data_IF_932413091010
#
_entry.id   IF_932413091010
#
_cell.length_a   1.000
_cell.length_b   1.000
_cell.length_c   1.000
_cell.angle_alpha   90.00
_cell.angle_beta   90.00
_cell.angle_gamma   90.00
#
_symmetry.space_group_name_H-M   'P 1'
#
loop_
_entity.id
_entity.type
_entity.pdbx_description
1 polymer ?
#
# COMPACT_ATOMS: atom_id res chain seq x y z
N UNK A 1 -24.32 -25.96 43.19
CA UNK A 1 -23.70 -24.75 42.70
C UNK A 1 -23.50 -25.16 41.45
N UNK A 2 -24.14 -24.79 40.60
CA UNK A 2 -24.48 -24.55 38.79
C UNK A 2 -22.84 -23.68 38.85
N UNK A 3 -22.17 -24.51 37.89
CA UNK A 3 -21.33 -23.57 37.00
C UNK A 3 -21.81 -22.89 35.69
N UNK A 4 -21.79 -21.31 36.24
CA UNK A 4 -22.06 -20.55 35.44
C UNK A 4 -20.58 -20.74 34.34
N UNK A 5 -20.65 -21.63 33.05
CA UNK A 5 -19.78 -21.71 31.78
C UNK A 5 -20.03 -19.75 31.46
N UNK A 6 -18.79 -19.14 32.20
CA UNK A 6 -18.79 -17.93 31.10
C UNK A 6 -18.12 -18.66 29.65
N UNK A 7 -18.66 -19.48 28.16
CA UNK A 7 -18.43 -19.39 27.25
C UNK A 7 -18.40 -17.61 27.01
N UNK A 8 -17.36 -16.73 27.31
CA UNK A 8 -17.40 -15.58 26.36
C UNK A 8 -17.54 -15.53 25.22
N UNK A 9 -19.24 -15.53 24.85
CA UNK A 9 -19.50 -15.72 23.44
C UNK A 9 -18.81 -14.65 22.16
N UNK A 10 -17.93 -16.22 21.92
CA UNK A 10 -17.17 -15.69 20.67
C UNK A 10 -17.57 -14.89 19.39
N UNK A 11 -17.15 -13.60 19.65
CA UNK A 11 -17.83 -13.07 18.46
C UNK A 11 -17.28 -13.75 16.97
N UNK A 12 -18.11 -14.06 15.78
CA UNK A 12 -17.96 -14.17 14.13
C UNK A 12 -17.49 -13.71 13.42
N UNK A 13 -16.93 -13.82 12.50
CA UNK A 13 -17.09 -12.60 11.01
C UNK A 13 -18.51 -12.77 10.53
N UNK A 14 -19.41 -11.58 10.57
CA UNK A 14 -20.33 -11.16 10.12
C UNK A 14 -20.50 -11.06 8.63
N UNK A 15 -22.00 -11.60 7.89
CA UNK A 15 -22.40 -11.83 7.12
C UNK A 15 -23.22 -10.82 6.30
N UNK A 16 -23.80 -10.20 5.68
CA UNK A 16 -24.57 -9.64 5.59
C UNK A 16 -26.21 -10.59 5.45
N UNK A 17 -26.04 -11.68 5.21
CA UNK A 17 -27.33 -12.80 5.16
C UNK A 17 -27.68 -13.06 6.75
N UNK A 18 -26.04 -13.25 7.58
CA UNK A 18 -26.52 -13.79 8.84
C UNK A 18 -27.26 -12.91 9.60
N UNK A 19 -26.74 -11.74 9.73
CA UNK A 19 -26.98 -10.37 10.64
C UNK A 19 -27.62 -9.06 10.34
N UNK A 20 -28.17 -9.05 8.91
CA UNK A 20 -28.83 -7.92 7.88
C UNK A 20 -29.17 -6.36 9.27
N UNK A 21 -29.38 -6.83 10.52
CA UNK A 21 -29.74 -5.89 11.66
C UNK A 21 -28.65 -4.85 11.86
N UNK A 22 -27.03 -5.00 11.63
CA UNK A 22 -26.27 -4.59 11.77
C UNK A 22 -25.42 -3.95 11.28
N UNK A 23 -26.06 -3.94 9.98
CA UNK A 23 -25.44 -3.60 8.59
C UNK A 23 -25.99 -1.89 8.81
N UNK A 24 -25.05 -1.11 8.14
CA UNK A 24 -25.84 -0.10 7.27
C UNK A 24 -24.98 0.13 5.81
N UNK A 25 -25.64 1.22 5.04
CA UNK A 25 -25.02 1.15 3.64
C UNK A 25 -25.61 2.34 2.97
N UNK A 26 -24.73 2.50 2.24
CA UNK A 26 -24.93 3.96 1.19
C UNK A 26 -24.74 3.43 -0.30
N UNK A 27 -25.38 4.56 -1.03
CA UNK A 27 -25.33 4.53 -2.82
C UNK A 27 -23.75 4.44 -3.06
N UNK A 28 -23.13 3.52 -3.67
CA UNK A 28 -22.02 3.12 -4.06
C UNK A 28 -21.56 2.39 -5.48
N UNK A 29 -21.97 2.26 -6.67
CA UNK A 29 -22.75 1.57 -7.58
C UNK A 29 -20.75 1.10 -7.99
N UNK A 30 -20.63 -0.33 -8.70
CA UNK A 30 -19.77 -1.03 -8.63
C UNK A 30 -18.36 -0.43 -9.66
N UNK A 31 -19.14 0.58 -11.00
CA UNK A 31 -18.41 1.46 -11.13
C UNK A 31 -17.30 2.34 -10.65
N UNK A 32 -17.85 2.43 -9.57
CA UNK A 32 -17.07 4.02 -8.34
C UNK A 32 -16.20 2.85 -7.75
N UNK A 33 -16.47 2.06 -7.03
CA UNK A 33 -15.55 1.03 -6.33
C UNK A 33 -16.33 -0.86 -6.48
N UNK A 34 -14.29 -1.36 -6.32
CA UNK A 34 -15.21 -2.54 -6.40
C UNK A 34 -13.70 -3.29 -5.27
N UNK A 35 -14.33 -3.53 -4.18
CA UNK A 35 -13.98 -4.26 -3.15
C UNK A 35 -12.63 -5.38 -3.14
N UNK A 36 -13.06 -6.01 -4.48
CA UNK A 36 -12.14 -7.05 -4.58
C UNK A 36 -10.83 -6.39 -5.68
N UNK A 37 -10.81 -5.79 -6.21
CA UNK A 37 -9.82 -5.23 -7.15
C UNK A 37 -9.11 -3.99 -6.36
N UNK A 38 -9.82 -3.38 -5.24
CA UNK A 38 -9.18 -2.43 -4.64
C UNK A 38 -8.37 -2.86 -3.52
N UNK A 39 -9.10 -3.83 -2.57
CA UNK A 39 -8.65 -4.86 -0.96
C UNK A 39 -7.21 -5.76 -0.91
N UNK A 40 -7.63 -6.06 -2.55
CA UNK A 40 -6.64 -6.87 -2.79
C UNK A 40 -5.12 -6.48 -3.25
N UNK A 41 -5.17 -5.29 -4.17
CA UNK A 41 -4.49 -4.80 -5.29
C UNK A 41 -2.94 -4.63 -4.54
N UNK A 42 -2.20 -4.50 -3.28
CA UNK A 42 -1.50 -3.99 -2.45
C UNK A 42 -1.27 -2.65 -2.32
N UNK A 43 -2.68 -2.11 -2.12
CA UNK A 43 -2.49 -0.46 -1.84
C UNK A 43 -2.74 -0.74 -0.62
N UNK A 44 -3.60 -1.45 0.10
CA UNK A 44 -3.42 -1.73 2.13
C UNK A 44 -3.48 -3.19 1.74
N UNK A 45 -2.34 -3.37 2.86
CA UNK A 45 -2.30 -5.05 3.60
C UNK A 45 -3.35 -5.51 4.78
N UNK A 46 -4.40 -4.84 5.24
CA UNK A 46 -4.52 -5.14 6.01
C UNK A 46 -6.42 -5.84 6.38
N UNK A 47 -6.77 -5.98 4.75
CA UNK A 47 -8.26 -6.69 4.20
C UNK A 47 -7.57 -7.95 4.55
N UNK A 48 -8.77 -9.12 4.31
CA UNK A 48 -8.95 -10.27 4.25
C UNK A 48 -10.35 -10.81 3.79
N UNK A 49 -10.12 -11.51 2.75
CA UNK A 49 -11.85 -12.03 2.67
C UNK A 49 -12.24 -13.23 3.39
N UNK A 50 -12.58 -13.04 4.30
CA UNK A 50 -13.21 -14.11 5.51
C UNK A 50 -14.46 -15.01 5.09
N UNK A 51 -15.43 -14.34 4.29
CA UNK A 51 -16.25 -15.19 3.76
C UNK A 51 -16.45 -14.68 2.52
N UNK A 52 -16.92 -15.55 1.35
CA UNK A 52 -16.82 -14.75 -0.06
C UNK A 52 -17.89 -13.55 -0.37
N UNK A 53 -16.86 -12.53 -1.03
CA UNK A 53 -17.21 -10.98 -0.93
C UNK A 53 -17.71 -10.54 0.19
N UNK A 54 -16.76 -10.81 1.46
CA UNK A 54 -17.00 -10.35 2.34
C UNK A 54 -15.76 -9.77 2.98
N UNK A 55 -14.92 -8.65 2.93
CA UNK A 55 -13.97 -8.27 3.20
C UNK A 55 -13.64 -7.60 4.76
N UNK A 56 -12.90 -8.24 5.75
CA UNK A 56 -12.62 -8.15 7.05
C UNK A 56 -11.17 -6.97 7.14
N UNK A 57 -10.89 -5.99 8.03
CA UNK A 57 -9.73 -5.20 8.35
C UNK A 57 -9.90 -4.49 9.12
N UNK A 58 -9.15 -3.72 8.95
CA UNK A 58 -8.85 -3.05 10.94
C UNK A 58 -8.72 -1.32 9.54
N UNK A 59 -9.95 -0.55 9.98
CA UNK A 59 -9.95 1.13 9.51
C UNK A 59 -10.55 1.35 10.86
N UNK A 60 -9.32 3.05 11.38
CA UNK A 60 -9.72 3.60 12.15
C UNK A 60 -9.60 3.47 13.47
N UNK A 61 -8.80 2.13 13.68
CA UNK A 61 -8.62 1.22 14.76
C UNK A 61 -9.90 0.44 14.90
N UNK A 62 -10.75 0.46 14.34
CA UNK A 62 -11.88 -0.53 14.73
C UNK A 62 -12.05 -1.56 13.53
N UNK A 63 -12.50 -2.72 14.10
CA UNK A 63 -12.80 -3.46 12.90
C UNK A 63 -14.22 -3.77 12.30
N UNK A 64 -13.84 -3.60 10.96
CA UNK A 64 -14.71 -3.66 9.96
C UNK A 64 -14.67 -4.93 9.07
N UNK A 65 -16.14 -5.38 8.73
CA UNK A 65 -16.61 -6.35 7.44
C UNK A 65 -17.26 -5.57 6.46
N UNK A 66 -17.05 -5.09 5.04
CA UNK A 66 -17.25 -4.59 3.91
C UNK A 66 -17.91 -5.77 3.27
N UNK A 67 -19.02 -5.63 2.34
CA UNK A 67 -19.21 -6.05 1.22
C UNK A 67 -20.17 -4.96 0.42
N UNK A 68 -20.55 -5.40 -0.67
CA UNK A 68 -21.54 -4.61 -2.19
C UNK A 68 -22.18 -5.36 -2.75
N UNK A 69 -23.24 -4.87 -3.24
CA UNK A 69 -23.95 -5.09 -4.08
C UNK A 69 -23.65 -4.54 -5.42
N UNK A 70 -24.70 -3.93 -6.44
CA UNK A 70 -24.26 -3.27 -7.57
C UNK A 70 -24.25 -2.32 -7.68
N UNK A 71 -25.48 -1.35 -6.53
CA UNK A 71 -25.58 -0.11 -6.19
C UNK A 71 -24.79 0.11 -4.77
N UNK A 72 -24.61 -0.26 -3.87
CA UNK A 72 -24.62 -0.14 -2.59
C UNK A 72 -22.92 -1.03 -1.79
N UNK A 73 -22.55 -0.04 -1.09
CA UNK A 73 -21.74 -1.01 -0.16
C UNK A 73 -22.18 -0.85 1.16
N UNK A 74 -22.14 -1.94 1.48
CA UNK A 74 -22.58 -2.39 3.03
C UNK A 74 -21.56 -2.50 4.48
N UNK A 75 -21.80 -1.96 5.21
CA UNK A 75 -20.82 -2.11 6.12
C UNK A 75 -21.12 -2.25 7.49
N UNK A 76 -20.36 -3.34 8.10
CA UNK A 76 -20.57 -3.60 9.51
C UNK A 76 -19.47 -3.14 10.27
N UNK A 77 -19.28 -2.97 11.76
CA UNK A 77 -18.32 -2.49 12.49
C UNK A 77 -18.21 -3.58 13.72
N UNK A 78 -17.00 -3.88 14.25
CA UNK A 78 -16.99 -4.93 15.62
C UNK A 78 -16.45 -3.77 16.87
N UNK A 79 -17.28 -3.48 18.07
CA UNK A 79 -16.88 -2.36 18.86
C UNK A 79 -16.31 -2.65 20.42
N UNK A 80 -16.37 -4.49 20.19
CA UNK A 80 -15.66 -5.03 21.28
C UNK A 80 -16.96 -5.18 22.46
N UNK A 81 -16.32 -6.00 23.57
CA UNK A 81 -17.18 -6.05 24.51
C UNK A 81 -17.66 -4.79 25.42
N UNK A 82 -17.27 -4.11 25.17
CA UNK A 82 -16.93 -2.50 26.00
C UNK A 82 -18.24 -1.76 24.85
N UNK A 83 -17.87 -2.05 23.83
CA UNK A 83 -19.21 -1.10 23.18
C UNK A 83 -20.48 -1.55 22.34
N UNK A 84 -20.82 -0.33 22.19
CA UNK A 84 -22.62 -1.16 22.01
C UNK A 84 -22.88 -2.01 20.65
N UNK A 85 -23.60 -3.00 20.63
CA UNK A 85 -23.88 -3.69 19.81
C UNK A 85 -24.84 -2.64 18.69
N UNK A 86 -24.60 -2.55 17.49
CA UNK A 86 -26.03 -2.05 16.33
C UNK A 86 -24.89 -1.40 14.99
N UNK A 87 -25.72 -1.04 14.12
CA UNK A 87 -25.64 -0.71 13.27
C UNK A 87 -23.93 0.68 13.26
N UNK A 88 -23.00 0.48 11.71
CA UNK A 88 -22.40 2.02 12.13
C UNK A 88 -23.39 3.16 12.10
N UNK A 89 -22.61 3.93 12.93
CA UNK A 89 -22.94 5.34 13.21
C UNK A 89 -23.14 6.48 11.63
N UNK A 90 -23.38 7.27 11.96
CA UNK A 90 -22.86 8.19 10.71
C UNK A 90 -21.67 8.49 10.52
N UNK A 91 -20.68 8.95 11.46
CA UNK A 91 -19.59 9.49 12.22
C UNK A 91 -18.39 7.97 11.33
N UNK A 92 -18.99 7.13 11.97
CA UNK A 92 -18.25 5.73 11.60
C UNK A 92 -18.24 5.36 10.19
N UNK A 93 -19.49 5.49 9.27
CA UNK A 93 -19.69 5.26 7.81
C UNK A 93 -19.08 6.88 6.95
N UNK A 94 -18.72 8.03 7.62
CA UNK A 94 -17.86 8.88 6.95
C UNK A 94 -16.33 8.63 7.09
N UNK A 95 -15.70 7.96 7.94
CA UNK A 95 -14.04 7.13 8.04
C UNK A 95 -14.34 6.42 6.72
N UNK A 96 -15.35 5.58 6.33
CA UNK A 96 -15.42 4.68 5.29
C UNK A 96 -15.37 5.55 4.03
N UNK A 97 -16.41 6.26 3.84
CA UNK A 97 -16.71 7.70 2.65
C UNK A 97 -15.34 7.90 2.49
N UNK A 98 -14.39 8.74 3.70
CA UNK A 98 -12.98 9.50 3.37
C UNK A 98 -12.00 8.49 3.00
N UNK A 99 -12.04 7.09 3.73
CA UNK A 99 -10.98 5.76 3.81
C UNK A 99 -11.15 5.76 2.11
N UNK A 100 -12.07 5.53 1.47
CA UNK A 100 -12.20 5.08 -0.10
C UNK A 100 -12.55 6.26 -0.78
N UNK A 101 -12.20 7.51 -0.68
CA UNK A 101 -12.49 8.83 -1.54
C UNK A 101 -13.52 8.81 -2.29
N UNK A 102 -14.92 8.46 -1.20
CA UNK A 102 -16.03 8.35 -2.07
C UNK A 102 -16.73 9.92 -2.44
N UNK A 103 -16.28 11.17 -2.52
CA UNK A 103 -16.29 12.69 -3.30
C UNK A 103 -16.23 12.71 -4.23
N UNK A 104 -14.96 12.07 -4.71
CA UNK A 104 -14.15 11.85 -6.01
C UNK A 104 -15.42 11.04 -7.11
N UNK A 105 -15.67 11.79 -8.19
CA UNK A 105 -15.99 10.78 -9.27
C UNK A 105 -15.05 9.75 -10.01
N UNK A 106 -15.11 8.95 -9.53
CA UNK A 106 -14.52 7.74 -10.81
C UNK A 106 -14.91 7.66 -12.04
N UNK A 107 -16.21 7.76 -12.31
CA UNK A 107 -16.48 7.73 -13.39
C UNK A 107 -15.85 8.73 -14.62
N UNK A 108 -15.64 9.64 -13.92
CA UNK A 108 -15.23 11.11 -14.33
C UNK A 108 -13.30 11.16 -14.80
N UNK A 109 -13.52 10.82 -13.93
CA UNK A 109 -11.94 10.40 -14.00
C UNK A 109 -11.20 9.24 -15.25
N UNK A 110 -12.25 7.95 -15.19
CA UNK A 110 -12.44 6.88 -16.04
C UNK A 110 -12.06 7.76 -17.84
N UNK A 111 -13.40 8.41 -17.59
CA UNK A 111 -13.71 8.91 -19.04
C UNK A 111 -12.65 10.01 -19.50
N UNK A 112 -12.17 10.93 -18.65
CA UNK A 112 -11.11 11.30 -19.42
C UNK A 112 -9.39 10.84 -19.20
N UNK A 113 -9.14 9.79 -18.73
CA UNK A 113 -8.26 9.17 -18.62
C UNK A 113 -8.26 8.16 -20.14
N UNK A 114 -9.23 7.66 -20.46
CA UNK A 114 -9.99 7.08 -21.61
C UNK A 114 -9.77 7.20 -22.95
N UNK A 115 -10.04 9.04 -22.85
CA UNK A 115 -10.36 9.79 -23.90
C UNK A 115 -8.51 10.34 -24.02
N UNK A 116 -7.75 10.18 -22.95
CA UNK A 116 -6.11 10.87 -23.44
C UNK A 116 -5.39 9.57 -23.88
N UNK A 117 -5.61 8.19 -23.25
CA UNK A 117 -5.07 6.92 -23.41
C UNK A 117 -5.63 5.73 -23.90
N UNK A 118 -5.75 5.34 -25.62
CA UNK A 118 -6.50 4.19 -25.83
C UNK A 118 -6.34 2.70 -25.33
N UNK A 119 -5.09 2.88 -24.46
CA UNK A 119 -4.93 1.49 -23.84
C UNK A 119 -5.29 1.50 -22.28
N UNK A 120 -5.46 2.34 -21.60
CA UNK A 120 -6.27 2.98 -20.35
C UNK A 120 -7.60 2.07 -20.92
N UNK A 121 -8.18 3.32 -22.04
CA UNK A 121 -9.84 2.74 -22.21
C UNK A 121 -10.23 1.57 -22.87
N UNK A 122 -9.06 0.55 -22.99
CA UNK A 122 -9.22 -0.67 -23.03
C UNK A 122 -9.24 -1.43 -21.84
N UNK A 123 -8.06 -1.20 -21.21
CA UNK A 123 -8.20 -2.27 -19.76
C UNK A 123 -9.20 -1.66 -18.75
N UNK A 124 -9.88 -0.64 -18.36
CA UNK A 124 -10.49 -0.05 -18.33
C UNK A 124 -11.70 -0.72 -17.82
N UNK A 125 -11.97 -1.30 -19.11
CA UNK A 125 -13.28 -1.93 -19.29
C UNK A 125 -13.54 -3.02 -18.68
N UNK A 126 -12.36 -4.01 -18.30
CA UNK A 126 -12.07 -5.03 -17.83
C UNK A 126 -12.14 -4.57 -16.06
N UNK A 127 -11.32 -3.77 -15.91
CA UNK A 127 -11.13 -2.89 -14.24
C UNK A 127 -11.83 -1.99 -14.09
N UNK A 128 -13.14 -2.12 -13.80
CA UNK A 128 -13.64 -1.06 -13.20
C UNK A 128 -14.06 -0.86 -11.81
N UNK A 129 -13.94 0.31 -11.05
CA UNK A 129 -14.28 0.56 -9.72
C UNK A 129 -12.91 0.50 -9.20
N UNK A 130 -11.59 0.37 -9.64
CA UNK A 130 -10.25 0.55 -8.95
C UNK A 130 -10.20 1.93 -8.32
N UNK A 131 -10.49 1.92 -7.33
CA UNK A 131 -10.40 3.44 -6.44
C UNK A 131 -8.80 3.31 -5.56
N UNK A 132 -8.15 4.46 -5.58
CA UNK A 132 -7.18 4.87 -4.46
C UNK A 132 -7.38 5.07 -3.15
N UNK A 133 -7.23 4.04 -2.29
CA UNK A 133 -7.15 4.22 -0.90
C UNK A 133 -6.84 5.77 0.37
N UNK A 134 -7.19 6.17 0.99
CA UNK A 134 -6.94 7.23 1.88
C UNK A 134 -6.95 6.57 3.02
N UNK A 135 -6.03 5.56 3.45
CA UNK A 135 -5.15 4.91 4.74
C UNK A 135 -4.60 6.11 5.57
N UNK A 136 -3.77 5.72 6.71
CA UNK A 136 -3.39 6.39 7.83
C UNK A 136 -1.73 6.52 7.80
N UNK A 137 -1.17 7.60 7.65
CA UNK A 137 0.17 7.99 7.21
C UNK A 137 0.84 7.24 7.87
N UNK A 138 1.17 6.73 9.44
CA UNK A 138 2.23 5.84 10.10
C UNK A 138 1.57 4.32 9.15
N UNK A 139 0.76 3.98 9.41
CA UNK A 139 0.40 2.55 8.91
C UNK A 139 1.11 2.53 7.04
N UNK A 140 0.33 3.53 6.28
CA UNK A 140 0.63 3.62 5.20
C UNK A 140 2.22 3.58 5.19
N UNK A 141 3.38 4.35 5.63
CA UNK A 141 4.79 4.40 5.66
C UNK A 141 5.43 3.24 5.94
N UNK A 142 4.66 2.57 7.17
CA UNK A 142 5.77 1.84 7.85
C UNK A 142 5.58 0.04 7.35
N UNK A 143 4.26 0.29 6.21
CA UNK A 143 3.59 -0.71 5.50
C UNK A 143 4.50 -0.79 4.00
N UNK A 144 5.06 0.51 3.57
CA UNK A 144 5.91 0.73 2.89
C UNK A 144 7.09 0.23 2.59
N UNK A 145 7.38 0.53 3.94
CA UNK A 145 8.89 0.43 4.01
C UNK A 145 9.06 -0.86 4.37
N UNK A 146 8.25 -1.96 4.77
CA UNK A 146 8.49 -3.29 4.92
C UNK A 146 8.06 -3.53 3.13
N UNK A 147 7.79 -3.44 2.18
CA UNK A 147 7.13 -3.59 1.05
C UNK A 147 8.58 -3.64 0.13
N UNK A 148 9.48 -2.83 0.74
CA UNK A 148 10.56 -2.53 -0.77
C UNK A 148 10.93 -4.03 -1.01
N UNK A 149 10.86 -4.14 -2.61
CA UNK A 149 11.37 -5.63 -2.84
C UNK A 149 11.04 -6.91 -2.22
N UNK A 150 9.95 -6.82 -2.06
CA UNK A 150 8.53 -8.05 -1.83
C UNK A 150 7.64 -8.06 -2.90
N UNK A 151 6.71 -9.03 -2.05
CA UNK A 151 5.57 -9.44 -3.40
C UNK A 151 4.44 -9.32 -1.98
N UNK A 152 3.21 -8.90 -2.59
CA UNK A 152 2.22 -9.02 -1.80
C UNK A 152 2.05 -9.59 -0.73
N UNK A 153 1.99 -10.99 -0.92
CA UNK A 153 1.56 -12.20 0.09
C UNK A 153 2.60 -12.00 1.21
N UNK A 154 3.62 -11.83 1.17
CA UNK A 154 4.77 -11.91 2.02
C UNK A 154 4.83 -10.42 2.57
N UNK A 155 4.38 -9.41 1.86
CA UNK A 155 4.04 -8.14 2.80
C UNK A 155 2.98 -7.85 3.94
N UNK A 156 1.65 -8.64 3.28
CA UNK A 156 0.93 -8.85 4.09
C UNK A 156 1.11 -9.54 5.24
N UNK A 157 1.26 -10.70 5.15
CA UNK A 157 2.18 -11.31 6.22
C UNK A 157 2.62 -10.61 7.50
N UNK A 158 4.11 -10.13 6.79
CA UNK A 158 5.36 -8.90 7.64
C UNK A 158 4.33 -8.26 8.49
N UNK A 159 3.33 -7.31 7.50
CA UNK A 159 2.27 -6.35 8.18
C UNK A 159 1.47 -6.54 9.68
N UNK A 160 1.28 -8.05 9.04
CA UNK A 160 0.38 -8.74 9.98
C UNK A 160 0.94 -8.91 11.21
N UNK A 161 1.77 -9.65 11.45
CA UNK A 161 3.02 -9.52 12.31
C UNK A 161 3.57 -8.33 13.39
N UNK A 162 3.95 -7.68 12.53
CA UNK A 162 3.87 -6.33 13.40
C UNK A 162 3.01 -5.88 13.63
N UNK A 163 1.74 -5.58 13.48
CA UNK A 163 0.47 -5.70 14.02
C UNK A 163 0.23 -6.45 15.15
N UNK A 164 0.34 -7.74 14.96
CA UNK A 164 0.05 -8.46 16.45
C UNK A 164 1.23 -8.58 17.53
N UNK A 165 2.28 -7.91 17.50
CA UNK A 165 3.48 -7.51 17.94
C UNK A 165 3.51 -6.43 18.55
N UNK A 166 3.66 -5.30 18.26
CA UNK A 166 3.44 -3.88 18.29
C UNK A 166 2.22 -3.27 18.77
N UNK A 167 1.41 -3.69 18.39
CA UNK A 167 -0.01 -3.24 17.82
C UNK A 167 -0.95 -3.54 19.17
N UNK A 168 -1.54 -2.20 19.49
CA UNK A 168 -3.02 -2.78 20.82
C UNK A 168 -4.17 -3.84 20.04
N UNK A 169 -4.30 -5.23 20.74
CA UNK A 169 -5.36 -6.08 20.31
C UNK A 169 -6.44 -5.19 20.62
N UNK A 170 -7.37 -5.54 19.39
CA UNK A 170 -8.99 -4.81 19.21
C UNK A 170 -9.59 -6.09 19.74
N UNK A 171 -9.92 -6.68 19.07
CA UNK A 171 -10.70 -8.10 19.52
C UNK A 171 -10.54 -9.07 18.74
N UNK A 172 -11.22 -10.57 18.98
CA UNK A 172 -10.67 -11.36 17.81
C UNK A 172 -12.24 -12.21 17.26
N UNK A 173 -12.32 -12.35 16.15
CA UNK A 173 -13.45 -13.07 15.83
C UNK A 173 -13.18 -14.13 15.11
N UNK A 174 -13.83 -15.50 15.20
CA UNK A 174 -13.80 -16.78 15.10
C UNK A 174 -12.27 -17.16 15.87
N UNK A 175 -11.37 -17.43 14.90
CA UNK A 175 -9.76 -18.27 15.25
C UNK A 175 -8.41 -16.82 14.47
N UNK A 176 -9.26 -15.44 14.29
CA UNK A 176 -8.81 -14.03 13.97
C UNK A 176 -8.81 -13.48 15.13
N UNK A 177 -7.62 -13.18 15.71
CA UNK A 177 -7.20 -11.76 16.37
C UNK A 177 -6.93 -10.48 15.79
N UNK A 178 -7.60 -9.51 15.76
CA UNK A 178 -7.53 -8.41 15.10
C UNK A 178 -6.24 -7.47 16.05
N UNK A 179 -5.66 -6.13 15.32
CA UNK A 179 -4.32 -5.50 16.15
C UNK A 179 -4.75 -4.24 15.12
N UNK A 180 -4.48 -2.86 16.18
CA UNK A 180 -4.47 -1.67 15.44
C UNK A 180 -2.97 -1.59 15.02
N UNK A 181 -3.32 -0.25 14.32
CA UNK A 181 -1.28 -0.64 13.66
C UNK A 181 -0.80 0.17 14.56
N UNK A 182 0.49 -0.48 15.06
CA UNK A 182 1.69 0.13 16.14
C UNK A 182 1.88 1.38 16.10
N UNK A 183 1.65 2.23 17.16
CA UNK A 183 1.82 3.83 17.22
C UNK A 183 3.61 3.93 17.17
N UNK A 184 4.17 5.40 17.06
CA UNK A 184 5.27 5.26 16.66
C UNK A 184 6.36 5.30 17.85
N UNK A 185 6.03 5.56 19.25
CA UNK A 185 6.46 4.94 20.16
C UNK A 185 6.63 3.44 20.43
N UNK A 186 5.56 2.96 20.17
CA UNK A 186 5.85 1.06 20.01
C UNK A 186 6.83 1.00 18.97
N UNK A 187 6.93 1.70 17.75
CA UNK A 187 8.18 1.27 17.14
C UNK A 187 9.41 1.93 17.20
N UNK A 188 9.45 3.10 17.76
CA UNK A 188 11.01 3.49 18.26
C UNK A 188 11.39 2.90 19.46
N UNK A 189 10.72 1.79 20.29
CA UNK A 189 11.68 1.14 21.45
C UNK A 189 13.03 0.63 21.23
N UNK A 190 13.58 0.22 21.91
CA UNK A 190 15.49 -0.61 22.52
C UNK A 190 15.39 -1.36 21.57
N UNK A 191 14.83 -2.37 21.80
CA UNK A 191 14.46 -3.90 21.06
C UNK A 191 13.55 -3.76 19.83
N UNK A 192 13.35 -3.26 19.21
CA UNK A 192 12.34 -3.51 18.34
C UNK A 192 13.04 -3.84 17.24
N UNK A 193 14.00 -3.42 16.84
CA UNK A 193 14.71 -3.64 15.29
C UNK A 193 15.07 -5.38 15.58
N UNK A 194 15.77 -5.88 16.68
CA UNK A 194 15.93 -6.98 16.88
C UNK A 194 14.76 -8.11 17.04
N UNK A 195 13.74 -7.65 17.65
CA UNK A 195 12.59 -8.57 17.56
C UNK A 195 11.48 -8.51 15.98
N UNK A 196 11.69 -7.11 15.41
CA UNK A 196 11.09 -7.48 13.66
C UNK A 196 12.14 -8.23 12.75
N UNK A 197 13.62 -8.60 13.20
CA UNK A 197 14.09 -9.04 12.29
C UNK A 197 14.00 -10.87 13.01
N UNK A 198 13.92 -10.62 13.90
CA UNK A 198 13.40 -12.89 14.50
C UNK A 198 11.25 -12.73 13.52
N UNK A 199 11.12 -11.88 13.07
CA UNK A 199 9.54 -11.86 12.37
C UNK A 199 9.78 -11.70 10.86
N UNK A 200 10.89 -11.61 10.39
CA UNK A 200 11.29 -12.17 9.19
C UNK A 200 11.65 -10.84 8.19
N UNK A 201 11.16 -9.72 9.17
CA UNK A 201 11.55 -8.85 8.27
C UNK A 201 13.48 -7.94 7.75
N UNK A 202 13.93 -8.90 7.92
CA UNK A 202 15.43 -8.90 7.54
C UNK A 202 16.05 -7.18 7.41
N UNK A 203 16.99 -6.48 6.98
CA UNK A 203 17.33 -5.56 6.75
C UNK A 203 16.27 -4.42 6.83
N UNK A 204 14.99 -4.48 6.66
CA UNK A 204 14.13 -3.46 7.31
C UNK A 204 13.52 -3.22 8.21
N UNK A 205 13.52 -4.47 9.07
CA UNK A 205 14.13 -4.07 10.51
C UNK A 205 14.57 -2.71 11.13
N UNK A 206 15.81 -2.81 10.40
CA UNK A 206 16.54 -1.43 10.80
C UNK A 206 15.97 0.29 10.39
N UNK A 207 14.96 -0.24 9.36
CA UNK A 207 14.19 1.07 8.80
C UNK A 207 13.23 0.98 9.38
N UNK A 208 12.42 0.50 9.93
CA UNK A 208 11.47 0.75 10.53
C UNK A 208 11.47 1.35 11.79
N UNK A 209 12.57 0.62 12.45
CA UNK A 209 12.90 1.12 14.19
C UNK A 209 13.47 2.76 13.70
N UNK A 210 14.67 2.73 12.74
CA UNK A 210 15.32 4.59 12.92
C UNK A 210 14.08 5.03 12.19
N UNK A 211 13.39 4.72 11.31
CA UNK A 211 12.33 6.02 10.91
C UNK A 211 11.55 6.58 11.41
N UNK A 212 11.09 5.60 12.59
CA UNK A 212 10.48 5.73 13.64
C UNK A 212 10.78 6.32 15.02
N UNK A 213 12.13 6.31 15.10
CA UNK A 213 12.99 7.19 16.23
C UNK A 213 13.23 8.39 15.64
N UNK A 214 13.65 8.70 14.08
CA UNK A 214 13.75 10.02 13.55
C UNK A 214 12.60 10.67 13.72
N UNK A 215 11.10 10.34 13.42
CA UNK A 215 10.52 10.64 13.28
C UNK A 215 9.86 11.63 14.84
N UNK A 216 9.81 10.49 15.64
CA UNK A 216 10.10 10.99 16.97
C UNK A 216 10.57 12.56 17.71
N UNK A 217 11.75 11.74 17.61
CA UNK A 217 12.77 12.72 17.93
C UNK A 217 14.08 13.97 17.33
N UNK A 218 13.57 13.81 15.90
CA UNK A 218 14.05 14.99 14.89
C UNK A 218 12.99 15.57 14.18
N UNK A 219 11.89 15.02 13.86
CA UNK A 219 10.95 15.56 13.05
C UNK A 219 9.64 16.24 14.18
N UNK A 220 9.61 15.85 15.37
CA UNK A 220 8.68 16.37 15.91
C UNK A 220 6.99 15.77 16.33
N UNK A 221 7.18 14.33 15.97
CA UNK A 221 6.67 13.02 16.07
C UNK A 221 5.00 13.31 15.17
N UNK A 222 4.20 12.61 15.27
CA UNK A 222 3.25 12.58 14.45
C UNK A 222 2.36 14.23 13.71
N UNK A 223 2.74 15.19 14.30
CA UNK A 223 2.33 16.33 13.37
C UNK A 223 3.19 16.20 12.38
N UNK A 224 4.25 16.40 12.31
CA UNK A 224 4.78 16.36 11.20
C UNK A 224 4.35 15.72 9.92
N UNK A 225 4.13 14.42 10.07
CA UNK A 225 3.43 13.35 9.36
C UNK A 225 2.20 14.12 8.67
N UNK A 226 1.36 14.05 10.29
CA UNK A 226 0.20 15.39 9.25
C UNK A 226 0.40 16.74 8.63
N UNK A 227 1.53 17.55 9.08
CA UNK A 227 1.47 18.84 8.26
C UNK A 227 1.44 18.03 6.52
N UNK A 228 3.02 17.12 6.35
CA UNK A 228 2.87 16.47 4.85
C UNK A 228 1.85 16.57 4.32
N UNK A 229 0.74 15.86 4.61
CA UNK A 229 -0.98 15.94 4.37
C UNK A 229 -0.74 17.52 3.75
N UNK A 230 -1.08 18.52 4.46
CA UNK A 230 -1.49 19.60 3.53
C UNK A 230 -0.27 19.94 2.15
N UNK A 231 1.14 19.95 2.60
CA UNK A 231 2.02 20.32 1.41
C UNK A 231 2.29 19.87 0.24
N UNK A 232 2.64 20.76 -0.58
CA UNK A 232 3.19 20.55 -1.75
C UNK A 232 3.36 18.86 -2.07
N UNK A 233 3.14 18.54 -3.33
CA UNK A 233 4.26 17.23 -3.52
C UNK A 233 5.02 16.89 -3.29
N UNK A 234 5.84 18.04 -3.87
CA UNK A 234 7.71 17.87 -4.25
C UNK A 234 8.39 18.16 -2.91
N UNK A 235 7.57 19.19 -1.98
CA UNK A 235 8.02 19.38 -0.61
C UNK A 235 7.72 18.04 0.10
N UNK A 236 6.86 17.44 0.12
CA UNK A 236 6.27 16.01 1.06
C UNK A 236 7.22 15.10 0.70
N UNK A 237 7.21 15.19 -1.13
CA UNK A 237 8.21 13.77 -1.27
C UNK A 237 9.85 13.90 -0.83
N UNK A 238 10.27 15.00 -1.12
CA UNK A 238 11.37 15.66 -0.39
C UNK A 238 11.99 15.09 0.86
N UNK A 239 10.58 15.77 1.68
CA UNK A 239 10.55 15.17 3.42
C UNK A 239 10.41 13.49 3.91
N UNK A 240 9.83 13.32 3.43
CA UNK A 240 9.71 11.21 3.41
C UNK A 240 11.01 11.04 2.36
N UNK A 241 11.96 11.24 1.72
CA UNK A 241 12.83 10.87 1.48
C UNK A 241 14.61 11.01 2.03
N UNK A 242 14.03 11.45 3.20
CA UNK A 242 14.93 11.93 4.56
C UNK A 242 15.07 10.56 5.18
N UNK A 243 13.61 9.35 5.02
CA UNK A 243 13.69 8.70 6.36
C UNK A 243 14.71 7.41 5.96
N UNK A 244 15.29 6.81 6.59
CA UNK A 244 15.68 5.78 6.56
C UNK A 244 14.74 4.74 6.16
N UNK A 245 14.88 4.26 4.73
CA UNK A 245 14.36 2.95 3.74
C UNK A 245 13.47 3.46 3.01
N UNK A 246 12.81 4.99 2.81
CA UNK A 246 12.06 5.34 2.16
C UNK A 246 13.09 6.32 0.75
N UNK A 247 12.95 5.87 -0.60
CA UNK A 247 13.48 6.27 -1.61
C UNK A 247 12.75 6.92 -2.68
N UNK A 248 13.05 7.45 -3.13
CA UNK A 248 12.13 7.54 -4.69
C UNK A 248 10.92 6.93 -5.18
N UNK A 249 11.35 5.28 -4.74
CA UNK A 249 10.08 4.52 -5.49
C UNK A 249 9.08 4.23 -3.99
N UNK A 250 9.33 4.32 -2.68
CA UNK A 250 8.24 4.57 -1.55
C UNK A 250 7.69 6.01 -1.36
N UNK A 251 8.11 6.81 -1.38
CA UNK A 251 7.78 8.02 -1.00
C UNK A 251 6.83 8.54 -1.95
N UNK A 252 6.59 8.28 -3.44
CA UNK A 252 5.05 8.44 -4.13
C UNK A 252 4.43 7.81 -3.80
N UNK A 253 4.33 6.29 -3.28
CA UNK A 253 3.02 5.67 -2.57
C UNK A 253 2.89 6.81 -1.48
N UNK A 254 3.55 7.40 -0.92
CA UNK A 254 3.18 7.91 0.50
C UNK A 254 2.45 9.31 0.50
N UNK A 255 3.03 9.94 -1.13
CA UNK A 255 2.20 11.50 -1.23
C UNK A 255 0.56 11.06 -1.79
N UNK A 256 -0.13 10.51 -2.41
CA UNK A 256 -1.30 10.63 -1.94
C UNK A 256 -2.01 11.14 -0.85
N UNK A 257 -1.48 10.81 0.20
CA UNK A 257 -1.48 11.64 1.53
C UNK A 257 -1.83 12.89 1.34
N UNK A 258 -0.79 13.75 0.41
CA UNK A 258 -0.60 15.24 0.42
C UNK A 258 -1.60 15.89 -0.53
N UNK A 259 -2.09 16.18 -0.07
CA UNK A 259 -3.19 17.48 -0.84
C UNK A 259 -3.77 16.74 -2.31
N UNK A 260 -4.56 16.11 -2.67
CA UNK A 260 -4.93 15.69 -4.21
C UNK A 260 -3.96 16.16 -5.29
N UNK A 261 -2.38 16.21 -5.39
CA UNK A 261 -1.91 16.32 -6.04
C UNK A 261 -1.81 14.72 -6.89
N UNK A 262 -2.42 14.73 -7.73
CA UNK A 262 -2.62 13.88 -8.62
C UNK A 262 -1.00 13.60 -9.89
N UNK A 263 -0.01 13.73 -9.60
CA UNK A 263 1.47 13.70 -9.90
C UNK A 263 2.07 12.83 -10.08
N UNK A 264 1.68 11.83 -8.60
CA UNK A 264 2.49 10.76 -8.08
C UNK A 264 2.60 9.50 -8.91
N UNK A 265 3.67 9.09 -10.21
CA UNK A 265 3.98 7.79 -10.81
C UNK A 265 5.14 7.10 -9.75
N UNK A 266 4.30 5.60 -10.01
CA UNK A 266 5.15 4.48 -9.02
C UNK A 266 6.37 3.63 -10.07
N UNK A 267 7.62 3.95 -10.46
CA UNK A 267 8.24 3.51 -11.11
C UNK A 267 8.54 2.08 -10.54
N UNK A 268 8.02 0.93 -10.88
CA UNK A 268 8.78 -0.52 -10.63
C UNK A 268 9.34 -0.74 -11.75
N UNK A 269 10.36 -1.92 -11.85
CA UNK A 269 10.34 -2.57 -12.18
C UNK A 269 9.42 -3.03 -13.51
N UNK A 270 9.31 -2.61 -14.59
CA UNK A 270 8.64 -3.17 -15.83
C UNK A 270 9.24 -4.10 -16.04
N UNK A 271 8.86 -5.39 -16.68
CA UNK A 271 9.24 -6.49 -17.19
C UNK A 271 10.11 -6.35 -17.82
N UNK A 272 11.35 -6.18 -18.28
CA UNK A 272 12.42 -5.89 -19.53
C UNK A 272 12.26 -7.52 -20.06
N UNK A 273 11.48 -7.19 -21.71
CA UNK A 273 11.36 -8.78 -21.89
C UNK A 273 12.94 -8.97 -22.16
N UNK A 274 12.85 -10.02 -22.22
CA UNK A 274 14.41 -10.91 -22.12
C UNK A 274 15.03 -10.80 -23.27
N UNK A 275 16.21 -10.41 -23.49
CA UNK A 275 16.92 -9.60 -24.28
C UNK A 275 16.88 -11.37 -25.63
N UNK A 276 16.12 -11.51 -27.19
CA UNK A 276 15.87 -12.62 -28.01
C UNK A 276 17.26 -13.24 -27.86
N UNK A 277 17.16 -14.87 -26.98
CA UNK A 277 18.38 -15.51 -27.48
C UNK A 277 18.58 -16.01 -28.70
N UNK A 278 19.50 -15.30 -28.62
CA UNK A 278 20.76 -15.59 -30.02
C UNK A 278 21.00 -16.87 -29.91
N UNK A 279 20.96 -18.18 -30.20
CA UNK A 279 21.62 -19.24 -29.91
C UNK A 279 22.89 -19.39 -30.57
N UNK A 280 23.97 -19.39 -29.61
CA UNK A 280 25.41 -19.19 -30.14
C UNK A 280 25.13 -20.85 -30.25
N UNK A 281 26.33 -21.07 -31.35
CA UNK A 281 26.43 -22.33 -31.94
C UNK A 281 27.17 -22.90 -30.33
N UNK A 282 26.92 -24.87 -30.40
CA UNK A 282 27.17 -25.61 -29.01
C UNK A 282 29.01 -25.75 -29.94
N UNK A 283 29.76 -24.96 -29.04
CA UNK A 283 31.32 -25.62 -29.22
C UNK A 283 31.15 -27.14 -28.19
N UNK A 284 31.71 -28.27 -29.68
CA UNK A 284 32.39 -29.57 -29.79
C UNK A 284 33.18 -29.58 -28.67
N UNK A 285 32.86 -30.51 -27.68
CA UNK A 285 33.80 -31.14 -26.42
C UNK A 285 34.95 -31.90 -26.93
N UNK A 286 36.22 -31.54 -27.05
CA UNK A 286 37.14 -31.59 -26.79
C UNK A 286 38.55 -32.20 -25.37
N UNK A 287 38.55 -33.34 -25.14
CA UNK A 287 39.08 -33.55 -23.68
C UNK A 287 40.45 -33.58 -23.73
N UNK A 288 41.58 -32.96 -23.81
CA UNK A 288 42.88 -33.29 -22.95
C UNK A 288 43.69 -32.22 -21.77
N UNK A 289 44.53 -32.58 -21.52
CA UNK A 289 44.92 -32.55 -19.44
C UNK A 289 45.48 -31.55 -19.31
N UNK A 290 45.20 -31.36 -17.65
CA UNK A 290 45.62 -30.80 -16.60
C UNK A 290 47.48 -30.45 -16.68
N UNK A 291 47.21 -29.13 -16.65
CA UNK A 291 48.70 -28.62 -15.80
C UNK A 291 48.60 -27.59 -14.92
N UNK A 292 49.50 -27.69 -13.94
CA UNK A 292 49.43 -26.72 -12.61
C UNK A 292 50.24 -25.64 -12.28
N UNK A 293 50.01 -24.82 -11.97
CA UNK A 293 50.78 -23.85 -11.01
C UNK A 293 51.36 -22.62 -11.93
N UNK A 294 51.07 -21.07 -11.17
CA UNK A 294 52.23 -20.05 -11.74
C UNK A 294 51.48 -18.74 -11.99
N UNK A 295 52.32 -17.67 -11.02
CA UNK A 295 51.42 -16.71 -10.53
C UNK A 295 52.14 -15.47 -11.64
N UNK A 296 51.32 -14.33 -12.25
CA UNK A 296 52.28 -12.92 -12.22
C UNK A 296 50.85 -11.96 -12.72
N UNK A 297 50.54 -11.20 -12.24
CA UNK A 297 50.44 -9.51 -12.54
C UNK A 297 49.68 -9.55 -13.83
N UNK A 298 48.88 -8.03 -13.29
CA UNK A 298 48.72 -7.02 -13.80
C UNK A 298 48.60 -6.45 -15.99
N UNK A 299 47.58 -6.18 -16.13
CA UNK A 299 47.12 -5.18 -17.13
C UNK A 299 45.26 -4.65 -16.98
N UNK A 300 44.75 -3.66 -16.65
CA UNK A 300 44.48 -1.99 -17.03
C UNK A 300 43.66 -2.35 -18.27
N UNK A 301 42.20 -2.06 -18.47
CA UNK A 301 41.54 -1.74 -19.42
C UNK A 301 40.38 -1.12 -18.56
N UNK A 302 39.79 0.27 -18.43
CA UNK A 302 39.41 1.47 -18.74
C UNK A 302 37.71 1.39 -19.44
N UNK A 303 37.06 2.36 -18.80
CA UNK A 303 35.84 2.99 -19.46
C UNK A 303 34.52 2.43 -19.84
N UNK A 304 33.72 3.19 -19.03
CA UNK A 304 32.76 3.82 -19.24
C UNK A 304 31.70 5.19 -18.65
N UNK A 305 31.85 5.83 -19.06
CA UNK A 305 31.61 6.86 -18.33
C UNK A 305 29.77 7.26 -18.63
N UNK A 306 29.98 7.88 -17.26
CA UNK A 306 27.83 8.70 -16.72
C UNK A 306 28.50 9.64 -18.00
N UNK A 307 27.53 9.51 -18.94
CA UNK A 307 26.96 10.77 -19.77
C UNK A 307 26.25 11.87 -18.76
N UNK A 308 26.35 13.25 -18.92
CA UNK A 308 25.21 13.66 -18.58
C UNK A 308 24.49 14.24 -19.23
N UNK A 309 23.20 14.11 -18.94
CA UNK A 309 22.30 15.32 -19.63
C UNK A 309 22.21 17.33 -19.38
N UNK A 310 22.46 17.95 -19.58
CA UNK A 310 22.93 19.10 -19.42
C UNK A 310 21.46 19.62 -19.65
N UNK A 311 21.19 20.84 -18.79
CA UNK A 311 20.50 21.97 -18.51
C UNK A 311 20.20 22.22 -20.42
N UNK A 312 18.72 22.46 -20.79
CA UNK A 312 18.34 23.25 -21.63
C UNK A 312 17.05 24.41 -21.01
N UNK A 313 18.07 25.90 -20.75
CA UNK A 313 17.63 26.69 -20.45
C UNK A 313 16.67 27.21 -21.58
N UNK A 314 15.26 27.58 -21.47
CA UNK A 314 14.49 28.28 -22.25
C UNK A 314 13.55 29.74 -22.03
N UNK A 315 14.17 30.48 -21.65
CA UNK A 315 13.40 31.93 -20.92
C UNK A 315 12.17 32.35 -21.80
N UNK A 316 11.37 32.77 -21.72
CA UNK A 316 10.41 33.45 -22.22
C UNK A 316 9.04 34.14 -20.80
N UNK A 317 9.24 34.89 -21.30
CA UNK A 317 8.47 35.78 -20.18
C UNK A 317 6.84 34.98 -19.79
N UNK A 318 5.96 35.69 -18.59
CA UNK A 318 4.95 34.82 -18.17
C UNK A 318 3.57 35.76 -18.39
N UNK A 319 2.55 35.76 -19.46
CA UNK A 319 1.20 35.97 -19.77
C UNK A 319 0.31 34.82 -19.15
N UNK A 320 -0.81 35.08 -18.56
CA UNK A 320 -1.76 35.03 -17.60
C UNK A 320 -2.33 33.57 -19.15
N UNK A 321 -3.14 33.02 -17.89
CA UNK A 321 -4.34 31.78 -18.32
C UNK A 321 -3.29 30.21 -18.52
N UNK A 322 -3.46 29.23 -18.25
CA UNK A 322 -3.94 28.29 -18.17
C UNK A 322 -3.92 27.34 -17.22
N UNK A 323 -5.06 26.85 -16.87
CA UNK A 323 -5.93 25.92 -15.98
C UNK A 323 -5.70 24.68 -16.20
N UNK A 324 -4.76 23.82 -15.42
CA UNK A 324 -4.65 22.77 -14.85
C UNK A 324 -4.93 21.67 -15.93
N UNK A 325 -3.94 21.36 -15.75
CA UNK A 325 -3.66 19.53 -16.42
C UNK A 325 -3.13 18.86 -15.61
N UNK A 326 -4.06 18.13 -15.16
CA UNK A 326 -3.70 17.03 -14.16
C UNK A 326 -3.18 15.34 -14.86
N UNK A 327 -1.85 15.15 -14.80
CA UNK A 327 -1.56 13.93 -14.84
C UNK A 327 -1.52 13.05 -14.10
N UNK A 328 -3.24 12.62 -13.77
CA UNK A 328 -3.36 11.08 -13.17
C UNK A 328 -3.37 9.81 -13.90
N UNK A 329 -1.89 8.79 -13.04
CA UNK A 329 -1.01 7.50 -13.64
C UNK A 329 -2.22 6.35 -14.02
N UNK A 330 -2.04 5.99 -15.41
CA UNK A 330 -2.62 4.46 -15.23
C UNK A 330 -1.68 3.26 -14.76
N UNK A 331 -0.68 3.66 -14.20
CA UNK A 331 0.27 2.67 -13.41
C UNK A 331 -0.15 1.63 -12.32
N UNK A 332 -1.10 2.01 -12.12
CA UNK A 332 -1.97 0.96 -11.01
C UNK A 332 -2.77 -0.27 -11.69
N UNK A 333 -3.43 -0.08 -12.72
CA UNK A 333 -3.91 -0.83 -13.47
C UNK A 333 -3.43 -1.80 -14.57
N UNK A 334 -1.87 -0.36 -14.57
CA UNK A 334 -0.75 -1.59 -15.58
C UNK A 334 -0.81 -2.63 -14.48
N UNK A 335 0.10 -2.36 -13.52
CA UNK A 335 -0.07 -3.31 -12.29
C UNK A 335 -0.71 -4.43 -11.79
N UNK A 336 -2.22 -4.16 -11.75
CA UNK A 336 -2.92 -4.79 -11.64
C UNK A 336 -3.36 -5.59 -12.96
N UNK A 337 -3.16 -5.40 -14.34
CA UNK A 337 -2.97 -6.41 -15.44
C UNK A 337 -2.05 -7.31 -15.48
N UNK A 338 -0.82 -6.94 -14.97
CA UNK A 338 0.35 -8.08 -14.68
C UNK A 338 0.33 -8.54 -13.68
N UNK A 339 -0.85 -9.01 -12.58
CA UNK A 339 -0.98 -9.52 -11.52
C UNK A 339 -2.30 -10.81 -11.77
N UNK A 340 -3.22 -10.15 -12.93
CA UNK A 340 -4.23 -11.19 -13.22
C UNK A 340 -4.29 -11.60 -14.46
N UNK A 341 -3.35 -11.92 -15.30
CA UNK A 341 -2.69 -12.52 -16.26
C UNK A 341 -2.06 -13.92 -15.61
#
# INVERSE_FOLDING_TARGET
MLARSLLQRRMRHRTLASVPALWASFPCPRSELRLDLVLASGQSFRWREQSPAHWSGVLADQVWTLTQTEEHLYCTVYRGDKGRVGRPTLEELKAVRQYFQLDVSLAQLYHHWSSVDPHFQEVAQKFQGVRLLQQDPIECLFSFICSSNNNIARITGMVERLCQTFGPRLLQLDDVTYHGFPTLQALAGPQVEAQLRKLGLGYRARYVSASARAILEERGGLPWLQQLRKAPYEEAHKALCTLPGVGTKTSPRLCPWTSMCGRSLNVTTAGTPPPPRVRAPRPTRNWGPRFTEGTTEAQRDEGFRISNWSEAESNSNPSLSDAGSWPFSPCLLEFLSDQFQ
#
